data_IF_027539272899
#
_entry.id   IF_027539272899
#
_cell.length_a   1.000
_cell.length_b   1.000
_cell.length_c   1.000
_cell.angle_alpha   90.00
_cell.angle_beta   90.00
_cell.angle_gamma   90.00
#
_symmetry.space_group_name_H-M   'P 1'
#
loop_
_entity.id
_entity.type
_entity.pdbx_description
1 polymer ?
#
# COMPACT_ATOMS: atom_id res chain seq x y z
N UNK A 1 -18.84 6.47 3.45
CA UNK A 1 -17.85 7.41 2.20
C UNK A 1 -16.28 6.66 3.08
N UNK A 2 -15.93 5.52 2.87
CA UNK A 2 -14.99 4.40 3.25
C UNK A 2 -13.70 4.59 2.49
N UNK A 3 -12.72 5.19 3.05
CA UNK A 3 -11.25 5.31 2.51
C UNK A 3 -10.54 4.07 2.69
N UNK A 4 -10.12 3.11 1.35
CA UNK A 4 -9.11 2.07 2.28
C UNK A 4 -7.84 2.59 2.05
N UNK A 5 -7.04 2.20 3.23
CA UNK A 5 -5.86 2.56 3.47
C UNK A 5 -4.95 1.14 3.76
N UNK A 6 -3.80 0.63 3.19
CA UNK A 6 -3.30 -0.31 3.01
C UNK A 6 -1.82 -0.04 3.39
N UNK A 7 -1.30 -1.24 4.24
CA UNK A 7 -0.46 -0.86 4.92
C UNK A 7 -0.79 0.25 6.19
N UNK A 8 -1.21 0.20 6.48
CA UNK A 8 -2.30 0.72 7.42
C UNK A 8 -1.82 1.16 9.12
N UNK A 9 -1.27 -0.42 9.38
CA UNK A 9 -0.15 -0.78 10.71
C UNK A 9 1.23 -0.10 10.57
N UNK A 10 1.75 -0.02 9.06
CA UNK A 10 3.45 0.81 8.93
C UNK A 10 2.87 2.26 9.77
N UNK A 11 4.14 2.53 9.80
CA UNK A 11 4.65 4.14 10.06
C UNK A 11 3.69 5.54 9.08
N UNK A 12 4.06 4.99 7.71
CA UNK A 12 3.27 5.93 7.15
C UNK A 12 1.67 5.80 6.89
N UNK A 13 1.48 3.99 6.57
CA UNK A 13 -0.23 4.30 6.44
C UNK A 13 -0.84 5.05 7.57
N UNK A 14 -0.28 4.42 9.18
CA UNK A 14 -0.83 4.99 10.46
C UNK A 14 -1.02 6.64 10.58
N UNK A 15 0.35 6.93 9.66
CA UNK A 15 0.07 8.72 9.61
C UNK A 15 -0.95 8.94 9.03
N UNK A 16 -1.36 8.37 7.94
CA UNK A 16 -2.45 8.67 6.62
C UNK A 16 -3.57 8.79 7.03
N UNK A 17 -4.18 7.58 8.49
CA UNK A 17 -5.41 7.38 9.01
C UNK A 17 -5.21 8.36 9.83
N UNK A 18 -4.73 8.68 10.88
CA UNK A 18 -4.18 10.09 11.84
C UNK A 18 -4.96 11.24 11.11
N UNK A 19 -4.51 11.37 9.76
CA UNK A 19 -4.45 12.82 9.20
C UNK A 19 -5.92 12.92 8.58
N UNK A 20 -6.43 11.36 8.35
CA UNK A 20 -7.85 11.16 7.65
C UNK A 20 -8.69 11.85 8.99
N UNK A 21 -8.26 11.21 10.04
CA UNK A 21 -9.30 10.84 11.30
C UNK A 21 -9.58 12.81 11.73
N UNK A 22 -8.10 13.50 11.83
CA UNK A 22 -8.23 14.62 12.15
C UNK A 22 -9.15 15.57 11.27
N UNK A 23 -9.31 15.32 10.17
CA UNK A 23 -10.23 15.15 9.43
C UNK A 23 -11.91 15.29 9.01
N UNK A 24 -12.13 14.41 10.40
CA UNK A 24 -13.62 14.00 10.67
C UNK A 24 -13.90 12.31 9.93
N UNK A 25 -12.71 12.19 9.10
CA UNK A 25 -12.63 10.45 8.61
C UNK A 25 -12.55 9.36 9.48
N UNK A 26 -13.58 8.78 9.52
CA UNK A 26 -13.50 7.78 10.45
C UNK A 26 -13.95 6.65 10.22
N UNK A 27 -14.48 6.21 8.39
CA UNK A 27 -15.06 5.48 8.16
C UNK A 27 -13.83 4.96 6.82
N UNK A 28 -12.97 4.46 7.44
CA UNK A 28 -11.85 3.65 7.32
C UNK A 28 -11.60 2.69 7.43
N UNK A 29 -11.09 1.64 5.99
CA UNK A 29 -11.08 0.45 5.80
C UNK A 29 -9.27 0.12 5.68
N UNK A 30 -8.92 -0.64 7.14
CA UNK A 30 -7.63 -0.80 7.28
C UNK A 30 -7.10 -1.82 6.63
N UNK A 31 -5.70 -1.89 5.94
CA UNK A 31 -5.27 -3.40 5.60
C UNK A 31 -4.13 -3.65 5.56
N UNK A 32 -3.55 -4.22 5.97
CA UNK A 32 -2.02 -4.69 7.03
C UNK A 32 -2.24 -5.98 7.02
N UNK A 33 -0.36 -6.72 7.29
CA UNK A 33 -0.08 -8.06 8.03
C UNK A 33 0.01 -7.62 9.50
N UNK A 34 -0.37 -8.28 10.16
CA UNK A 34 -0.21 -8.41 11.70
C UNK A 34 0.61 -9.28 12.16
N UNK A 35 1.51 -10.04 11.11
CA UNK A 35 2.72 -11.37 11.43
C UNK A 35 3.85 -11.09 12.45
N UNK A 36 4.36 -9.37 12.40
CA UNK A 36 5.05 -8.99 13.58
C UNK A 36 3.51 -8.34 14.47
N UNK A 37 3.55 -8.74 15.26
CA UNK A 37 2.30 -8.26 16.59
C UNK A 37 2.30 -6.96 16.89
N UNK A 38 3.53 -6.50 17.42
CA UNK A 38 4.02 -5.50 17.61
C UNK A 38 3.52 -4.28 16.89
N UNK A 39 3.08 -4.19 15.42
CA UNK A 39 2.37 -3.40 14.73
C UNK A 39 1.64 -2.87 14.78
N UNK A 40 0.44 -3.74 16.06
CA UNK A 40 -1.11 -3.42 16.39
C UNK A 40 -1.22 -1.85 17.02
N UNK A 41 0.22 -1.65 17.94
CA UNK A 41 0.04 0.11 18.47
C UNK A 41 0.01 0.71 17.74
N UNK A 42 0.43 1.02 16.37
CA UNK A 42 0.39 2.27 15.09
C UNK A 42 -1.57 2.09 15.10
N UNK A 43 -2.38 0.83 15.23
CA UNK A 43 -3.66 0.92 14.72
C UNK A 43 -4.21 1.57 16.39
N UNK A 44 -4.15 1.40 17.30
CA UNK A 44 -4.65 1.56 18.46
C UNK A 44 -4.44 3.12 18.36
N UNK A 45 -4.02 4.20 17.46
CA UNK A 45 -4.22 5.39 17.58
C UNK A 45 -5.20 6.25 16.10
N UNK A 46 -5.75 5.25 15.74
CA UNK A 46 -6.78 5.38 14.25
C UNK A 46 -7.95 4.69 15.16
N UNK A 47 -8.81 5.79 14.29
CA UNK A 47 -10.03 5.13 14.15
C UNK A 47 -10.92 5.02 12.90
N UNK A 48 -11.13 3.45 13.27
CA UNK A 48 -11.18 2.65 11.48
C UNK A 48 -12.41 2.04 11.83
N UNK A 49 -13.35 1.94 11.23
CA UNK A 49 -14.19 1.18 10.23
C UNK A 49 -14.36 -0.11 10.44
N UNK A 50 -12.52 -0.83 9.60
CA UNK A 50 -12.49 -2.20 9.63
C UNK A 50 -11.51 -2.64 9.29
N UNK A 51 -10.56 -3.70 9.82
CA UNK A 51 -9.98 -4.46 9.17
C UNK A 51 -9.24 -4.99 8.52
N UNK A 52 -8.50 -5.50 7.43
CA UNK A 52 -8.71 -6.66 6.77
C UNK A 52 -6.94 -7.00 6.86
N UNK A 53 -6.98 -8.53 6.38
CA UNK A 53 -5.39 -9.28 6.62
C UNK A 53 -5.27 -8.67 4.87
N UNK A 54 -4.18 -8.52 4.78
CA UNK A 54 -3.83 -8.08 3.30
C UNK A 54 -3.92 -9.40 2.53
N UNK A 55 -4.05 -10.66 2.29
CA UNK A 55 -4.00 -11.89 2.01
C UNK A 55 -5.47 -11.74 1.80
N UNK A 56 -6.57 -11.96 2.70
CA UNK A 56 -7.56 -12.05 2.44
C UNK A 56 -8.31 -11.05 2.09
N UNK A 57 -7.78 -10.03 1.93
CA UNK A 57 -8.53 -8.54 1.48
C UNK A 57 -8.35 -8.65 0.18
N UNK A 58 -6.80 -9.71 -0.67
CA UNK A 58 -6.87 -8.98 -1.96
C UNK A 58 -7.63 -10.21 -2.82
N UNK A 59 -7.92 -11.51 -1.91
CA UNK A 59 -9.16 -12.39 -2.41
C UNK A 59 -10.24 -12.26 -2.70
N UNK A 60 -11.19 -11.33 -1.63
CA UNK A 60 -12.19 -10.70 -1.81
C UNK A 60 -11.79 -9.83 -2.90
N UNK A 61 -11.09 -9.04 -3.34
CA UNK A 61 -10.94 -8.04 -4.46
C UNK A 61 -11.07 -8.87 -5.91
N UNK A 62 -10.07 -9.98 -5.66
CA UNK A 62 -10.65 -11.24 -6.71
C UNK A 62 -12.05 -11.75 -6.79
N UNK A 63 -12.80 -12.10 -5.75
CA UNK A 63 -13.73 -12.61 -5.90
C UNK A 63 -15.08 -11.11 -5.96
N UNK A 64 -14.61 -10.49 -6.29
CA UNK A 64 -15.75 -9.12 -6.72
C UNK A 64 -16.37 -8.98 -4.79
N UNK A 65 -16.46 -9.43 -4.05
CA UNK A 65 -16.83 -9.59 -2.94
C UNK A 65 -15.90 -8.40 -1.70
N UNK A 66 -15.19 -7.68 -2.54
CA UNK A 66 -14.29 -6.50 -0.96
C UNK A 66 -15.39 -5.42 -0.90
N UNK A 67 -15.07 -4.39 -0.04
CA UNK A 67 -15.86 -3.38 0.15
C UNK A 67 -15.74 -2.59 -0.40
N UNK A 68 -16.55 -1.85 -1.61
CA UNK A 68 -16.33 -0.40 -2.50
C UNK A 68 -15.92 0.57 -1.66
N UNK A 69 -14.62 1.08 -1.50
CA UNK A 69 -13.88 2.30 -1.07
C UNK A 69 -14.19 3.66 -2.01
N UNK A 70 -14.60 4.74 -1.87
CA UNK A 70 -14.48 5.83 -2.24
C UNK A 70 -12.93 6.41 -2.96
N UNK A 71 -12.11 6.02 -2.41
CA UNK A 71 -10.45 6.52 -2.70
C UNK A 71 -9.56 5.11 -1.70
N UNK A 72 -8.56 5.13 -2.88
CA UNK A 72 -7.23 3.86 -2.20
C UNK A 72 -5.96 4.89 -1.41
N UNK A 73 -5.91 4.36 -0.39
CA UNK A 73 -4.46 4.74 -0.17
C UNK A 73 -3.30 3.71 0.34
N UNK A 74 -2.79 3.62 -0.85
CA UNK A 74 -1.72 2.14 -1.01
C UNK A 74 -0.73 2.75 -0.27
N UNK A 75 0.07 2.34 0.97
CA UNK A 75 1.50 2.27 1.51
C UNK A 75 1.99 0.75 1.79
N UNK A 76 0.81 0.04 1.90
CA UNK A 76 1.46 -1.53 1.96
C UNK A 76 2.46 -2.10 0.53
N UNK A 77 3.90 -2.44 1.36
CA UNK A 77 4.75 -2.99 0.73
C UNK A 77 5.70 -3.68 1.48
N UNK A 78 6.49 -4.39 1.20
CA UNK A 78 7.90 -4.40 1.65
C UNK A 78 8.86 -3.19 1.21
N UNK A 79 9.32 -3.20 2.31
CA UNK A 79 9.91 -1.59 2.47
C UNK A 79 11.84 -2.42 2.69
N UNK A 80 12.03 -3.22 2.59
CA UNK A 80 13.43 -3.75 2.96
C UNK A 80 14.45 -3.84 2.11
N UNK A 81 15.40 -2.78 1.69
CA UNK A 81 16.40 -2.67 0.39
C UNK A 81 16.99 -4.01 0.54
N UNK A 82 17.26 -5.16 1.31
CA UNK A 82 18.04 -6.00 1.88
C UNK A 82 17.25 -7.45 1.22
N UNK A 83 16.30 -7.34 1.09
CA UNK A 83 15.45 -8.88 0.72
C UNK A 83 15.77 -9.34 -0.36
N UNK A 84 16.05 -10.70 -0.68
CA UNK A 84 16.90 -11.27 -1.79
C UNK A 84 15.60 -12.05 -2.49
N UNK A 85 14.63 -12.69 -1.51
CA UNK A 85 13.54 -13.14 -2.53
C UNK A 85 12.98 -12.19 -3.59
N UNK A 86 13.40 -12.10 -4.36
CA UNK A 86 12.57 -11.77 -5.58
C UNK A 86 11.41 -11.81 -6.00
N UNK A 87 11.00 -13.48 -5.89
CA UNK A 87 9.38 -14.23 -6.15
C UNK A 87 8.63 -12.85 -5.21
N UNK A 88 8.49 -13.08 -3.82
CA UNK A 88 7.99 -12.67 -2.72
C UNK A 88 8.05 -10.97 -3.26
N UNK A 89 8.96 -10.29 -3.65
CA UNK A 89 9.27 -8.94 -3.57
C UNK A 89 8.35 -8.81 -4.57
N UNK A 90 8.35 -9.49 -6.14
CA UNK A 90 7.44 -9.22 -7.34
C UNK A 90 5.82 -9.44 -7.20
N UNK A 91 5.32 -10.51 -5.52
CA UNK A 91 4.35 -10.88 -5.25
C UNK A 91 3.63 -9.82 -4.70
N UNK A 92 4.28 -9.11 -3.71
CA UNK A 92 4.15 -8.49 -2.77
C UNK A 92 3.98 -6.99 -3.00
N UNK A 93 4.93 -6.31 -3.44
CA UNK A 93 5.17 -4.89 -3.98
C UNK A 93 4.29 -4.94 -5.58
N UNK A 94 4.96 -5.41 -6.35
CA UNK A 94 4.71 -5.00 -8.04
C UNK A 94 2.71 -5.92 -8.00
N UNK A 95 2.55 -7.21 -7.84
CA UNK A 95 1.53 -8.13 -8.49
C UNK A 95 0.13 -7.31 -7.26
N UNK A 96 0.86 -7.10 -6.32
CA UNK A 96 -0.31 -6.71 -5.31
C UNK A 96 -0.81 -5.35 -5.47
N UNK A 97 0.31 -4.56 -6.28
CA UNK A 97 -0.15 -3.09 -6.01
C UNK A 97 -0.95 -3.01 -7.59
N UNK A 98 -0.54 -3.59 -8.54
CA UNK A 98 -1.26 -3.98 -10.46
C UNK A 98 -2.93 -4.31 -9.66
N UNK A 99 -3.05 -5.46 -8.86
CA UNK A 99 -4.30 -5.74 -8.44
C UNK A 99 -5.00 -4.43 -8.23
N UNK A 100 -4.67 -3.89 -7.11
CA UNK A 100 -5.41 -3.12 -6.50
C UNK A 100 -5.60 -1.82 -7.83
N UNK A 101 -4.63 -1.37 -7.95
CA UNK A 101 -4.79 -0.17 -8.94
C UNK A 101 -5.64 -0.36 -10.25
N UNK A 102 -5.97 -1.78 -10.91
CA UNK A 102 -6.82 -1.90 -11.77
C UNK A 102 -7.91 -2.20 -11.10
N UNK A 103 -8.43 -2.94 -9.93
CA UNK A 103 -9.50 -2.60 -9.22
C UNK A 103 -10.15 -1.42 -8.96
N UNK A 104 -9.30 -0.35 -8.58
CA UNK A 104 -9.50 0.98 -8.56
C UNK A 104 -10.04 1.46 -10.01
N UNK A 105 -9.13 1.27 -10.97
CA UNK A 105 -9.86 1.73 -12.35
C UNK A 105 -11.40 1.03 -12.30
N UNK A 106 -11.63 0.07 -12.53
CA UNK A 106 -12.46 -0.55 -12.36
C UNK A 106 -14.27 -0.02 -11.79
N UNK A 107 -13.96 0.61 -10.90
CA UNK A 107 -14.36 1.53 -9.31
C UNK A 107 -14.38 2.58 -10.13
N UNK A 108 -13.36 3.17 -10.82
CA UNK A 108 -13.19 4.50 -11.44
C UNK A 108 -13.08 5.71 -9.85
N UNK A 109 -12.13 5.02 -9.19
CA UNK A 109 -11.96 6.19 -8.04
C UNK A 109 -10.34 6.18 -8.04
N UNK A 110 -10.25 7.32 -7.26
CA UNK A 110 -8.49 7.90 -7.27
C UNK A 110 -8.16 6.62 -6.65
N UNK A 111 -6.77 6.37 -6.92
CA UNK A 111 -5.47 5.69 -6.43
C UNK A 111 -4.10 6.26 -6.20
N UNK A 112 -4.07 6.74 -5.06
CA UNK A 112 -2.39 7.24 -4.31
C UNK A 112 -1.45 6.16 -3.83
N UNK A 113 -0.60 5.75 -4.29
CA UNK A 113 0.28 4.99 -3.81
C UNK A 113 2.13 5.42 -3.36
N UNK A 114 2.45 4.82 -2.53
CA UNK A 114 4.01 5.75 -2.48
C UNK A 114 4.98 4.90 -3.64
N UNK A 115 5.36 5.37 -4.24
CA UNK A 115 6.84 4.87 -5.20
C UNK A 115 7.90 4.96 -4.24
N UNK A 116 9.25 5.14 -4.52
CA UNK A 116 10.19 4.90 -4.07
C UNK A 116 11.59 5.31 -4.87
N UNK A 117 12.32 6.41 -4.39
CA UNK A 117 13.20 6.94 -5.00
C UNK A 117 14.49 5.79 -5.89
N UNK A 118 14.42 4.31 -4.84
CA UNK A 118 15.11 3.69 -5.30
C UNK A 118 15.13 2.70 -6.71
N UNK A 119 14.06 3.44 -7.37
CA UNK A 119 13.83 3.23 -9.06
C UNK A 119 14.97 3.81 -9.79
N UNK A 120 15.29 5.16 -9.18
CA UNK A 120 16.56 5.90 -10.02
C UNK A 120 17.66 5.05 -10.06
N UNK A 121 18.35 4.00 -8.83
CA UNK A 121 19.30 3.62 -9.11
C UNK A 121 20.74 4.51 -8.69
N UNK A 122 21.43 4.39 -10.15
CA UNK A 122 22.65 5.35 -9.33
C UNK A 122 22.70 6.65 -10.33
N UNK A 123 21.45 6.46 -11.11
CA UNK A 123 21.53 7.65 -11.92
C UNK A 123 21.52 9.45 -10.86
N UNK A 124 21.86 10.42 -11.38
CA UNK A 124 22.12 11.73 -10.87
C UNK A 124 20.77 12.88 -10.83
N UNK A 125 19.97 12.19 -12.00
CA UNK A 125 19.36 12.90 -12.26
C UNK A 125 17.68 12.14 -12.42
N UNK A 126 16.56 12.82 -11.14
CA UNK A 126 15.62 12.33 -10.86
C UNK A 126 14.51 12.76 -11.27
N UNK A 127 14.07 12.72 -12.37
CA UNK A 127 13.21 12.99 -12.85
C UNK A 127 12.25 11.83 -13.61
N UNK A 128 11.12 11.93 -13.92
CA UNK A 128 9.62 11.18 -13.35
C UNK A 128 9.29 10.48 -14.77
N UNK A 129 10.28 9.68 -15.54
CA UNK A 129 10.79 9.48 -16.82
C UNK A 129 10.96 8.24 -16.71
N UNK A 130 11.15 7.03 -17.20
CA UNK A 130 11.54 5.97 -17.41
C UNK A 130 13.01 5.47 -18.00
N UNK A 131 13.36 6.59 -18.48
CA UNK A 131 14.52 7.38 -19.24
C UNK A 131 15.69 6.94 -18.19
N UNK A 132 15.25 7.77 -16.90
CA UNK A 132 15.94 7.90 -15.75
C UNK A 132 15.45 6.96 -14.83
N UNK A 133 15.23 5.50 -15.10
CA UNK A 133 14.87 4.11 -14.02
C UNK A 133 16.15 3.56 -14.60
N UNK A 134 16.69 3.15 -12.65
CA UNK A 134 17.69 1.64 -13.06
C UNK A 134 18.34 1.31 -11.56
N UNK A 135 16.82 0.85 -11.28
CA UNK A 135 16.94 -0.15 -9.97
C UNK A 135 18.19 -0.83 -10.04
N UNK A 136 18.98 -0.69 -8.43
CA UNK A 136 19.97 -1.65 -8.33
C UNK A 136 20.09 -2.74 -7.20
N UNK A 137 18.62 -2.86 -6.97
CA UNK A 137 18.06 -4.28 -6.35
C UNK A 137 16.65 -4.66 -6.73
N UNK A 138 15.93 -5.82 -6.56
CA UNK A 138 14.84 -5.74 -6.10
C UNK A 138 13.83 -5.23 -5.62
N UNK A 139 14.27 -4.66 -4.64
CA UNK A 139 13.33 -3.67 -3.97
C UNK A 139 13.14 -2.43 -5.04
N UNK A 140 13.75 -1.82 -5.56
CA UNK A 140 14.12 -0.76 -6.38
C UNK A 140 13.35 -1.19 -7.53
N UNK A 141 13.09 -2.37 -8.10
CA UNK A 141 12.76 -3.39 -9.74
C UNK A 141 10.85 -3.00 -9.24
N UNK A 142 10.42 -3.41 -7.99
CA UNK A 142 9.57 -4.34 -7.59
C UNK A 142 8.53 -2.64 -7.23
#
# INVERSE_FOLDING_TARGET
MSILVTGAAGFIGCNNVIALNKRGVTDIIAVDNLEKSEKFVNLTKCAISDYFDKRDFIARVRAGTAPKPEAIFHQGACSDTMELDGKYMMENNYRYTLELYRWAQELRIPFIYASSAATYGAHTEFIEDVRYEGPLNVYGYS
#
